data_IF_798714782340
#
_entry.id   IF_798714782340
#
_cell.length_a   1.000
_cell.length_b   1.000
_cell.length_c   1.000
_cell.angle_alpha   90.00
_cell.angle_beta   90.00
_cell.angle_gamma   90.00
#
_symmetry.space_group_name_H-M   'P 1'
#
loop_
_entity.id
_entity.type
_entity.pdbx_description
1 polymer ?
#
# COMPACT_ATOMS: atom_id res chain seq x y z
N UNK A 1 0.90 -8.97 20.39
CA UNK A 1 1.59 -9.43 19.39
C UNK A 1 2.85 -9.54 19.16
N UNK A 2 4.15 -9.43 20.21
CA UNK A 2 5.83 -9.48 19.79
C UNK A 2 6.03 -11.05 20.48
N UNK A 3 5.10 -11.58 20.88
CA UNK A 3 5.19 -13.13 21.25
C UNK A 3 4.87 -14.05 20.31
N UNK A 4 3.83 -13.40 19.52
CA UNK A 4 3.66 -14.46 18.15
C UNK A 4 4.92 -13.80 17.10
N UNK A 5 5.20 -12.45 16.61
CA UNK A 5 6.55 -12.52 16.37
C UNK A 5 7.89 -13.31 16.73
N UNK A 6 8.24 -13.21 17.65
CA UNK A 6 9.89 -14.05 18.38
C UNK A 6 9.46 -15.64 18.03
N UNK A 7 7.99 -16.19 18.35
CA UNK A 7 7.78 -17.45 18.04
C UNK A 7 7.96 -17.72 16.44
N UNK A 8 7.30 -16.92 15.13
CA UNK A 8 7.51 -16.95 13.84
C UNK A 8 9.01 -16.58 13.41
N UNK A 9 9.78 -16.17 14.16
CA UNK A 9 11.04 -15.90 14.17
C UNK A 9 12.07 -16.87 13.80
N UNK A 10 11.42 -17.14 15.28
CA UNK A 10 12.67 -18.51 16.06
C UNK A 10 11.97 -19.78 15.50
N UNK A 11 10.78 -20.00 14.50
CA UNK A 11 10.31 -21.08 13.92
C UNK A 11 10.61 -21.34 12.47
N UNK A 12 10.37 -20.30 11.86
CA UNK A 12 11.62 -20.17 10.32
C UNK A 12 10.16 -19.75 9.46
N UNK A 13 9.24 -18.97 9.97
CA UNK A 13 8.49 -18.42 9.63
C UNK A 13 8.31 -17.24 8.67
N UNK A 14 8.99 -16.58 9.48
CA UNK A 14 9.97 -14.93 8.96
C UNK A 14 11.29 -15.35 9.11
N UNK A 15 11.80 -14.22 8.35
CA UNK A 15 13.21 -13.50 8.34
C UNK A 15 13.02 -12.37 8.15
N UNK A 16 14.05 -11.34 9.43
CA UNK A 16 14.32 -10.21 8.29
C UNK A 16 14.75 -10.16 6.96
N UNK A 17 14.24 -9.25 6.34
CA UNK A 17 14.97 -9.50 5.19
C UNK A 17 16.35 -9.03 4.59
N UNK A 18 17.45 -9.83 3.93
CA UNK A 18 19.04 -9.15 4.41
C UNK A 18 19.44 -9.10 5.69
N UNK A 19 19.41 -9.62 6.12
CA UNK A 19 19.60 -9.75 7.26
C UNK A 19 20.88 -9.54 7.86
N UNK A 20 22.06 -10.50 6.89
CA UNK A 20 23.08 -10.97 7.28
C UNK A 20 24.05 -9.36 6.53
N UNK A 21 23.44 -8.37 6.20
CA UNK A 21 23.85 -7.28 5.66
C UNK A 21 23.02 -6.34 6.65
N UNK A 22 22.92 -6.70 7.80
CA UNK A 22 21.93 -5.44 8.56
C UNK A 22 21.02 -4.95 8.34
N UNK A 23 19.86 -5.98 7.42
CA UNK A 23 18.46 -6.00 7.45
C UNK A 23 18.14 -4.56 6.10
N UNK A 24 16.98 -4.76 5.98
CA UNK A 24 16.05 -3.46 5.86
C UNK A 24 14.67 -3.56 6.44
N UNK A 25 14.53 -2.51 6.69
CA UNK A 25 12.95 -2.03 7.45
C UNK A 25 12.47 -2.42 7.08
N UNK A 26 11.61 -3.01 7.52
CA UNK A 26 9.69 -3.44 7.16
C UNK A 26 9.76 -4.58 5.65
N UNK A 27 11.22 -4.86 5.95
CA UNK A 27 11.17 -6.14 4.52
C UNK A 27 11.49 -7.49 5.09
N UNK A 28 10.65 -8.18 4.76
CA UNK A 28 10.72 -9.94 5.77
C UNK A 28 10.73 -10.66 4.23
N UNK A 29 11.08 -11.81 4.89
CA UNK A 29 11.50 -13.31 3.88
C UNK A 29 10.48 -14.37 4.59
N UNK A 30 9.74 -14.66 3.63
CA UNK A 30 9.22 -16.37 4.05
C UNK A 30 10.08 -17.36 4.25
N UNK A 31 10.42 -17.89 5.88
CA UNK A 31 10.89 -18.99 5.95
C UNK A 31 10.58 -20.42 5.42
N UNK A 32 10.99 -21.27 5.71
CA UNK A 32 10.60 -22.45 5.42
C UNK A 32 9.35 -23.15 5.94
N UNK A 33 8.79 -22.66 7.22
CA UNK A 33 7.52 -23.00 7.24
C UNK A 33 6.55 -21.85 6.81
N UNK A 34 7.38 -20.46 6.83
CA UNK A 34 5.93 -19.65 6.37
C UNK A 34 5.61 -19.41 5.04
N UNK A 35 6.53 -20.18 3.93
CA UNK A 35 6.53 -20.44 2.70
C UNK A 35 5.50 -21.47 2.38
N UNK A 36 5.15 -22.74 3.30
CA UNK A 36 4.91 -23.59 2.96
C UNK A 36 3.18 -23.16 3.38
N UNK A 37 2.97 -22.57 4.76
CA UNK A 37 1.60 -21.62 5.15
C UNK A 37 1.17 -20.89 4.07
N UNK A 38 2.06 -20.18 3.73
CA UNK A 38 1.59 -19.44 2.73
C UNK A 38 0.94 -19.93 1.59
N UNK A 39 1.73 -20.86 0.91
CA UNK A 39 1.00 -21.63 -0.10
C UNK A 39 -0.09 -22.38 0.15
N UNK A 40 -0.42 -22.79 0.86
CA UNK A 40 -1.21 -23.26 1.83
C UNK A 40 -2.48 -22.80 2.18
N UNK A 41 -2.59 -21.46 2.05
CA UNK A 41 -3.56 -20.18 2.19
C UNK A 41 -3.88 -19.93 1.09
N UNK A 42 -2.53 -19.88 -0.37
CA UNK A 42 -3.33 -19.41 -1.70
C UNK A 42 -3.73 -20.78 -2.13
N UNK A 43 -3.46 -21.65 -1.85
CA UNK A 43 -4.26 -22.84 -2.22
C UNK A 43 -5.41 -23.12 -1.65
N UNK A 44 -5.61 -22.93 -0.92
CA UNK A 44 -7.02 -22.72 -0.43
C UNK A 44 -8.26 -21.90 -0.55
N UNK A 45 -7.82 -20.23 -0.98
CA UNK A 45 -7.92 -19.41 -1.45
C UNK A 45 -8.75 -19.48 -2.76
N UNK A 46 -7.64 -19.96 -3.99
CA UNK A 46 -7.80 -20.17 -4.99
C UNK A 46 -9.10 -20.79 -4.95
N UNK A 47 -8.66 -22.36 -4.53
CA UNK A 47 -9.41 -23.40 -4.45
C UNK A 47 -11.04 -22.81 -4.14
N UNK A 48 -11.41 -22.25 -3.28
CA UNK A 48 -12.41 -21.93 -2.84
C UNK A 48 -13.22 -21.07 -3.73
N UNK A 49 -12.34 -19.50 -4.36
CA UNK A 49 -13.20 -18.54 -4.98
C UNK A 49 -13.20 -18.73 -6.20
N UNK A 50 -12.13 -19.16 -7.00
CA UNK A 50 -11.89 -19.51 -8.13
C UNK A 50 -12.58 -20.97 -8.76
N UNK A 51 -11.99 -22.11 -8.24
CA UNK A 51 -11.97 -22.66 -8.82
C UNK A 51 -13.74 -24.08 -8.80
N UNK A 52 -14.18 -23.43 -7.18
CA UNK A 52 -15.51 -24.04 -6.62
C UNK A 52 -16.37 -22.94 -7.24
N UNK A 53 -16.27 -21.99 -8.04
CA UNK A 53 -17.08 -21.09 -8.21
C UNK A 53 -17.33 -21.47 -9.83
N UNK A 54 -18.47 -21.80 -10.36
CA UNK A 54 -18.86 -21.94 -12.15
C UNK A 54 -18.71 -20.23 -12.41
N UNK A 55 -18.77 -19.20 -11.57
CA UNK A 55 -18.92 -18.05 -12.81
C UNK A 55 -17.29 -17.28 -12.62
N UNK A 56 -16.33 -17.65 -11.50
CA UNK A 56 -15.50 -17.14 -11.65
C UNK A 56 -14.23 -17.69 -12.47
N UNK A 57 -13.12 -16.98 -12.69
CA UNK A 57 -12.06 -17.42 -13.73
C UNK A 57 -10.88 -16.68 -13.32
N UNK A 58 -9.51 -17.31 -13.01
CA UNK A 58 -8.30 -16.60 -12.89
C UNK A 58 -7.67 -15.98 -13.71
N UNK A 59 -6.88 -15.21 -13.51
CA UNK A 59 -5.74 -14.39 -14.26
C UNK A 59 -4.18 -14.22 -13.07
N UNK A 60 -3.14 -13.82 -13.68
CA UNK A 60 -1.98 -13.73 -13.44
C UNK A 60 -1.49 -12.80 -14.42
N UNK A 61 -1.82 -10.98 -13.71
CA UNK A 61 -1.42 -10.19 -14.38
C UNK A 61 -0.10 -9.54 -14.16
N UNK A 62 0.95 -9.62 -14.89
CA UNK A 62 2.04 -8.19 -14.62
C UNK A 62 2.10 -7.17 -13.71
N UNK A 63 3.43 -7.31 -13.22
CA UNK A 63 3.33 -6.28 -11.83
C UNK A 63 3.51 -5.05 -12.95
N UNK A 64 4.21 -4.99 -13.60
CA UNK A 64 4.86 -3.66 -14.66
C UNK A 64 3.80 -3.76 -15.44
N UNK A 65 3.19 -2.64 -15.62
CA UNK A 65 1.88 -2.06 -17.14
C UNK A 65 2.58 -0.84 -17.46
N UNK A 66 2.09 -0.58 -18.64
CA UNK A 66 1.95 1.19 -19.46
C UNK A 66 1.42 1.41 -18.27
N UNK A 67 2.09 2.82 -18.07
CA UNK A 67 1.83 3.91 -17.65
C UNK A 67 0.85 4.77 -17.36
N UNK A 68 0.24 4.29 -18.66
CA UNK A 68 -1.27 5.08 -18.83
C UNK A 68 -2.66 4.71 -18.06
N UNK A 69 -2.32 3.20 -17.88
CA UNK A 69 -2.67 2.54 -16.88
C UNK A 69 -3.17 3.15 -15.37
N UNK A 70 -1.79 3.79 -14.90
CA UNK A 70 -1.82 4.73 -13.53
C UNK A 70 -2.39 5.89 -13.82
N UNK A 71 -2.40 6.14 -15.16
CA UNK A 71 -2.82 7.83 -15.60
C UNK A 71 -4.45 7.51 -15.13
N UNK A 72 -4.83 6.56 -16.30
CA UNK A 72 -6.45 6.57 -16.42
C UNK A 72 -6.92 6.15 -14.98
N UNK A 73 -6.55 4.84 -13.95
CA UNK A 73 -6.36 4.40 -12.66
C UNK A 73 -6.70 6.04 -11.57
N UNK A 74 -6.35 6.85 -11.68
CA UNK A 74 -5.90 8.37 -11.08
C UNK A 74 -4.61 7.81 -9.88
N UNK A 75 -3.99 7.09 -9.91
CA UNK A 75 -2.65 6.62 -9.29
C UNK A 75 -2.40 8.10 -9.20
N UNK A 76 -1.17 7.97 -10.18
CA UNK A 76 -0.41 8.95 -10.67
C UNK A 76 -0.41 10.38 -10.17
N UNK A 77 -2.12 10.95 -10.37
CA UNK A 77 -2.47 12.09 -9.51
C UNK A 77 -2.91 12.25 -8.13
N UNK A 78 -3.35 11.32 -7.52
CA UNK A 78 -4.05 11.06 -6.09
C UNK A 78 -3.67 10.31 -5.41
N UNK A 79 -3.00 9.51 -6.03
CA UNK A 79 -2.53 8.23 -4.52
C UNK A 79 -0.91 8.59 -4.00
N UNK A 80 -1.22 9.56 -3.26
CA UNK A 80 -0.57 10.25 -2.16
C UNK A 80 -0.48 10.46 -0.05
N UNK A 81 -0.05 10.12 -0.25
CA UNK A 81 -0.03 10.32 1.65
C UNK A 81 0.24 11.92 1.98
N UNK A 82 -0.06 12.94 3.29
CA UNK A 82 0.08 14.08 3.04
C UNK A 82 0.83 13.97 4.68
N UNK A 83 2.43 14.28 3.93
CA UNK A 83 3.29 14.15 4.93
C UNK A 83 3.74 15.18 5.49
N UNK A 84 4.68 15.64 6.59
CA UNK A 84 5.01 16.49 7.56
C UNK A 84 6.07 15.47 8.30
N UNK A 85 6.86 16.96 8.75
CA UNK A 85 8.30 16.21 9.58
C UNK A 85 7.56 17.11 10.86
N UNK A 86 8.11 16.87 11.64
CA UNK A 86 8.64 17.12 13.37
C UNK A 86 9.53 18.17 13.06
N UNK A 87 9.62 19.01 13.66
CA UNK A 87 11.05 19.98 13.23
C UNK A 87 11.78 19.77 14.65
N UNK A 88 11.68 19.21 15.85
CA UNK A 88 12.33 19.11 17.15
C UNK A 88 12.52 17.48 16.74
N UNK A 89 12.48 16.35 16.41
CA UNK A 89 12.23 14.98 16.91
C UNK A 89 13.08 14.64 15.46
N UNK A 90 12.64 15.22 14.26
CA UNK A 90 12.96 14.61 13.13
C UNK A 90 12.10 13.44 12.41
N UNK A 91 10.69 13.28 13.41
CA UNK A 91 9.95 11.99 13.29
C UNK A 91 9.33 12.75 11.85
N UNK A 92 8.69 11.78 10.77
CA UNK A 92 8.25 11.85 9.54
C UNK A 92 6.37 11.43 9.99
N UNK A 93 5.24 12.22 9.86
CA UNK A 93 4.15 11.84 10.17
C UNK A 93 3.07 12.16 9.00
N UNK A 94 1.96 11.07 8.78
CA UNK A 94 0.97 11.46 8.20
C UNK A 94 0.07 12.57 8.97
N UNK A 95 -0.25 14.00 7.84
CA UNK A 95 -1.08 14.61 8.54
C UNK A 95 -2.26 14.26 8.91
N UNK A 96 -3.28 13.74 7.95
CA UNK A 96 -4.66 12.77 8.36
C UNK A 96 -4.79 12.13 9.40
N UNK A 97 -3.54 11.23 9.77
CA UNK A 97 -3.16 10.33 10.88
C UNK A 97 -3.46 11.04 11.93
N UNK A 98 -2.63 12.30 12.49
CA UNK A 98 -2.51 13.04 13.76
C UNK A 98 -3.55 13.91 13.73
N UNK A 99 -4.35 14.14 12.94
CA UNK A 99 -5.48 14.74 12.98
C UNK A 99 -6.66 13.81 13.56
N UNK A 100 -6.99 12.67 12.67
CA UNK A 100 -7.83 11.54 13.20
C UNK A 100 -7.68 11.07 14.56
N UNK A 101 -6.19 10.72 14.69
CA UNK A 101 -6.01 10.48 16.75
C UNK A 101 -5.91 11.57 17.56
N UNK A 102 -6.00 12.62 16.91
CA UNK A 102 -5.89 13.50 18.11
C UNK A 102 -7.38 13.74 18.07
N UNK A 103 -8.15 13.83 17.27
CA UNK A 103 -9.66 14.45 17.39
C UNK A 103 -10.37 13.38 17.75
N UNK A 104 -9.89 11.95 17.81
CA UNK A 104 -10.84 11.21 18.45
C UNK A 104 -10.15 11.16 20.11
N UNK A 105 -9.23 11.12 20.44
CA UNK A 105 -8.25 11.48 21.74
C UNK A 105 -9.27 12.67 22.88
N UNK A 106 -9.70 13.99 21.84
CA UNK A 106 -9.76 15.02 22.63
C UNK A 106 -11.76 15.01 22.37
N UNK A 107 -12.16 14.03 21.69
CA UNK A 107 -13.61 13.87 21.39
C UNK A 107 -14.42 14.96 20.43
N UNK A 108 -13.35 15.28 19.47
CA UNK A 108 -13.56 16.17 18.47
C UNK A 108 -14.03 16.10 17.14
N UNK A 109 -15.55 16.14 17.00
CA UNK A 109 -16.19 15.33 15.73
C UNK A 109 -15.76 16.58 14.55
N UNK A 110 -15.19 15.36 13.99
CA UNK A 110 -15.11 16.00 12.27
C UNK A 110 -16.15 16.02 11.55
N UNK A 111 -16.09 17.16 10.76
CA UNK A 111 -17.50 17.25 9.63
C UNK A 111 -17.30 16.26 8.94
N UNK A 112 -16.75 15.92 8.55
CA UNK A 112 -15.79 15.14 7.21
C UNK A 112 -14.73 14.26 7.13
N UNK A 113 -14.46 13.30 6.35
CA UNK A 113 -13.20 12.26 6.71
C UNK A 113 -12.00 13.54 6.10
N UNK A 114 -10.97 12.95 7.12
CA UNK A 114 -9.55 13.88 6.93
C UNK A 114 -8.85 13.37 5.11
N UNK A 115 -9.23 12.44 4.82
CA UNK A 115 -8.73 11.88 3.20
C UNK A 115 -9.31 12.96 2.40
N UNK A 116 -10.50 13.67 2.66
CA UNK A 116 -10.53 14.56 1.98
C UNK A 116 -10.86 16.04 1.35
N UNK A 117 -9.63 16.41 2.86
CA UNK A 117 -9.31 17.64 3.08
C UNK A 117 -8.06 17.96 2.14
N UNK A 118 -7.92 19.36 1.89
CA UNK A 118 -6.60 20.14 1.53
C UNK A 118 -5.33 20.15 2.39
N UNK A 119 -4.36 20.37 2.05
CA UNK A 119 -3.28 20.38 3.05
C UNK A 119 -3.30 21.65 4.10
N UNK A 120 -3.90 22.63 3.11
CA UNK A 120 -4.08 24.46 3.76
C UNK A 120 -5.59 23.40 4.65
N UNK A 121 -6.35 23.00 4.94
CA UNK A 121 -7.42 22.48 5.70
C UNK A 121 -6.53 21.87 6.93
N UNK A 122 -5.87 20.80 6.77
CA UNK A 122 -4.97 20.24 7.52
C UNK A 122 -4.01 20.59 8.45
N UNK A 123 -3.44 21.70 8.29
CA UNK A 123 -2.20 22.80 8.30
C UNK A 123 -3.24 23.69 9.55
N UNK A 124 -4.27 24.49 9.07
CA UNK A 124 -4.75 25.04 9.74
C UNK A 124 -5.64 24.62 11.52
N UNK A 125 -5.95 23.16 11.10
CA UNK A 125 -6.68 22.41 11.68
C UNK A 125 -5.39 21.73 13.12
N UNK A 126 -4.47 21.58 12.22
CA UNK A 126 -3.17 21.04 12.84
C UNK A 126 -2.49 22.48 14.22
N UNK A 127 -2.73 23.93 13.73
CA UNK A 127 -2.29 24.88 13.78
C UNK A 127 -3.11 25.15 15.23
N UNK A 128 -4.73 25.68 14.76
CA UNK A 128 -6.01 26.11 15.64
C UNK A 128 -6.08 24.94 16.76
N UNK A 129 -6.07 23.63 16.62
CA UNK A 129 -5.87 22.84 18.09
C UNK A 129 -4.79 22.88 18.55
N UNK A 130 -3.32 23.78 18.09
CA UNK A 130 -1.98 23.26 18.35
C UNK A 130 -1.60 21.42 19.24
N UNK A 131 -2.03 20.59 17.90
CA UNK A 131 -1.73 19.16 17.74
C UNK A 131 -0.62 18.88 18.50
N UNK A 132 -0.06 18.20 19.30
CA UNK A 132 1.52 17.84 19.15
C UNK A 132 2.12 16.90 18.57
N UNK A 133 3.14 17.09 18.60
CA UNK A 133 3.79 15.22 18.14
C UNK A 133 3.74 14.40 18.71
N UNK A 134 3.11 13.54 18.43
CA UNK A 134 3.06 11.85 19.02
C UNK A 134 4.26 11.67 19.87
N UNK A 135 5.03 12.26 19.16
CA UNK A 135 6.71 11.17 19.38
C UNK A 135 7.29 12.19 21.01
N UNK A 136 7.23 13.83 20.26
CA UNK A 136 8.25 14.58 21.49
C UNK A 136 7.01 15.46 22.06
N UNK A 137 5.78 15.89 21.71
CA UNK A 137 5.26 16.12 22.64
C UNK A 137 5.40 17.96 21.79
N UNK A 138 5.82 18.38 21.09
CA UNK A 138 6.32 19.74 20.36
C UNK A 138 5.45 19.88 19.44
N UNK A 139 4.59 21.15 19.04
CA UNK A 139 3.83 21.86 18.54
C UNK A 139 4.79 22.43 16.55
N UNK A 140 5.73 21.93 16.39
CA UNK A 140 6.33 22.82 15.36
C UNK A 140 6.85 21.42 14.22
N UNK A 141 6.06 21.89 13.65
CA UNK A 141 5.73 20.93 12.28
C UNK A 141 6.16 21.62 11.10
N UNK A 142 6.99 21.03 9.98
CA UNK A 142 6.76 21.57 8.45
C UNK A 142 5.84 21.49 7.97
N UNK A 143 5.73 22.20 6.85
CA UNK A 143 4.29 22.44 5.71
C UNK A 143 4.20 20.78 4.89
N UNK A 144 3.55 20.36 4.93
CA UNK A 144 2.35 19.32 4.45
C UNK A 144 2.78 19.13 2.83
N UNK A 145 3.52 17.43 2.72
CA UNK A 145 3.76 17.72 1.20
C UNK A 145 3.12 16.38 0.62
N UNK A 146 2.30 16.18 -0.94
CA UNK A 146 2.23 15.03 -0.86
C UNK A 146 3.15 13.88 -1.31
N UNK A 147 3.17 12.68 -1.05
CA UNK A 147 4.11 11.95 -1.18
C UNK A 147 3.40 10.44 -2.17
N UNK A 148 4.04 10.14 -3.11
CA UNK A 148 3.48 9.66 -4.09
C UNK A 148 3.21 8.24 -3.57
N UNK A 149 2.70 7.20 -3.64
CA UNK A 149 2.53 6.18 -2.67
C UNK A 149 3.55 4.90 -4.02
N UNK A 150 3.46 5.12 -5.19
CA UNK A 150 3.68 4.45 -6.81
C UNK A 150 5.30 4.50 -6.08
N UNK A 151 5.54 2.83 -6.16
CA UNK A 151 7.26 2.55 -6.25
C UNK A 151 7.72 3.16 -7.81
N UNK A 152 8.39 3.60 -8.17
CA UNK A 152 9.15 4.32 -9.58
C UNK A 152 10.16 3.49 -10.09
N UNK A 153 10.11 3.19 -11.63
CA UNK A 153 11.56 2.73 -11.66
C UNK A 153 11.24 2.75 -12.90
N UNK A 154 12.70 1.84 -13.70
CA UNK A 154 13.28 2.47 -15.33
C UNK A 154 12.65 0.97 -15.82
N UNK A 155 12.37 1.21 -17.12
CA UNK A 155 12.57 -0.17 -18.02
C UNK A 155 13.35 0.56 -19.62
N UNK A 156 14.30 -0.29 -19.64
CA UNK A 156 15.62 0.12 -20.62
C UNK A 156 17.03 0.53 -20.00
N UNK A 157 17.78 0.91 -20.81
CA UNK A 157 19.17 1.51 -20.32
C UNK A 157 19.37 2.76 -19.98
N UNK A 158 18.37 3.60 -20.09
CA UNK A 158 18.17 4.56 -19.40
C UNK A 158 17.20 5.47 -18.82
N UNK A 159 17.97 5.75 -17.36
CA UNK A 159 16.94 6.19 -16.43
C UNK A 159 16.54 7.63 -17.02
N UNK A 160 15.21 7.97 -17.61
CA UNK A 160 14.18 9.18 -18.23
C UNK A 160 13.29 8.71 -18.27
N UNK A 161 12.39 10.17 -18.30
CA UNK A 161 10.85 10.19 -18.41
C UNK A 161 10.10 9.13 -19.16
N UNK A 162 10.77 8.99 -20.55
CA UNK A 162 10.00 7.84 -21.36
C UNK A 162 10.36 6.27 -20.69
N UNK A 163 11.59 6.17 -20.34
CA UNK A 163 11.43 4.64 -19.54
C UNK A 163 10.88 4.22 -18.18
N UNK A 164 10.06 5.47 -17.64
CA UNK A 164 9.50 5.29 -16.43
C UNK A 164 8.27 4.60 -16.27
N UNK A 165 8.38 3.21 -15.32
CA UNK A 165 7.41 2.62 -14.97
C UNK A 165 7.52 2.57 -14.07
N UNK A 166 5.77 1.72 -13.20
CA UNK A 166 5.99 1.68 -11.82
C UNK A 166 5.63 0.37 -11.40
N UNK A 167 5.56 -0.31 -10.38
CA UNK A 167 5.52 -1.28 -9.88
C UNK A 167 3.51 -0.95 -9.44
N UNK A 168 2.96 -2.09 -9.40
CA UNK A 168 1.79 -2.09 -9.50
C UNK A 168 1.30 -1.83 -8.09
N UNK A 169 0.35 -0.84 -7.23
CA UNK A 169 0.32 -0.44 -5.87
C UNK A 169 -1.09 -1.68 -5.72
N UNK A 170 -1.51 -2.01 -6.58
CA UNK A 170 -2.81 -3.12 -5.95
C UNK A 170 -3.13 -3.84 -7.51
N UNK A 171 -3.43 -5.24 -7.30
CA UNK A 171 -3.88 -6.10 -8.26
C UNK A 171 -4.68 -5.31 -9.26
N UNK A 172 -5.96 -4.58 -8.80
CA UNK A 172 -7.09 -4.92 -9.56
C UNK A 172 -7.10 -3.79 -11.36
N UNK A 173 -5.96 -3.38 -11.30
CA UNK A 173 -5.44 -2.68 -12.65
C UNK A 173 -5.67 -3.66 -14.03
N UNK A 174 -4.67 -4.49 -13.36
CA UNK A 174 -4.47 -6.22 -14.13
C UNK A 174 -5.89 -6.05 -14.50
N UNK A 175 -6.63 -6.79 -13.44
CA UNK A 175 -8.05 -7.37 -13.90
C UNK A 175 -8.48 -6.26 -14.87
N UNK A 176 -8.79 -5.28 -14.52
CA UNK A 176 -9.60 -4.23 -15.62
C UNK A 176 -9.07 -3.75 -17.12
N UNK A 177 -7.76 -4.32 -17.20
CA UNK A 177 -7.20 -3.92 -18.71
C UNK A 177 -7.24 -5.17 -19.34
N UNK A 178 -7.36 -6.13 -18.67
CA UNK A 178 -7.57 -7.49 -19.27
C UNK A 178 -8.90 -8.15 -19.24
N UNK A 179 -10.08 -7.57 -18.93
CA UNK A 179 -11.38 -7.25 -18.67
C UNK A 179 -12.06 -8.25 -20.08
N UNK A 180 -12.07 -7.82 -21.38
CA UNK A 180 -12.29 -8.02 -22.64
C UNK A 180 -11.61 -9.39 -22.94
N UNK A 181 -10.40 -9.89 -23.04
CA UNK A 181 -9.52 -10.47 -22.99
C UNK A 181 -9.87 -11.85 -22.11
N UNK A 182 -10.24 -11.63 -21.06
CA UNK A 182 -10.70 -12.56 -20.47
C UNK A 182 -12.23 -12.86 -20.54
N UNK A 183 -12.84 -12.03 -21.02
CA UNK A 183 -14.23 -12.34 -21.50
C UNK A 183 -14.34 -13.42 -22.72
N UNK A 184 -13.67 -13.12 -23.73
CA UNK A 184 -13.67 -13.86 -25.23
C UNK A 184 -12.85 -15.00 -25.32
N UNK A 185 -11.73 -15.02 -24.14
CA UNK A 185 -10.96 -16.07 -24.29
C UNK A 185 -11.72 -17.47 -23.31
N UNK A 186 -12.68 -16.73 -22.22
CA UNK A 186 -13.09 -17.92 -21.35
C UNK A 186 -14.64 -18.34 -21.79
N UNK A 187 -15.15 -17.00 -22.89
CA UNK A 187 -16.33 -17.34 -23.42
C UNK A 187 -17.59 -17.46 -21.97
N UNK A 188 -17.46 -16.42 -21.35
CA UNK A 188 -17.97 -16.40 -20.65
C UNK A 188 -18.88 -14.84 -20.42
N UNK A 189 -20.35 -15.73 -20.10
CA UNK A 189 -21.41 -13.79 -19.98
C UNK A 189 -21.01 -13.52 -18.82
N UNK A 190 -21.83 -11.90 -18.88
CA UNK A 190 -22.06 -11.45 -17.58
C UNK A 190 -23.44 -11.88 -17.10
N UNK A 191 -23.32 -11.97 -15.39
CA UNK A 191 -22.18 -12.16 -14.60
C UNK A 191 -20.87 -12.91 -14.64
N UNK A 192 -20.04 -12.56 -14.51
CA UNK A 192 -18.57 -13.39 -13.78
C UNK A 192 -17.67 -12.34 -13.33
N UNK A 193 -17.18 -13.28 -12.64
CA UNK A 193 -15.74 -12.74 -11.52
C UNK A 193 -14.43 -13.09 -12.19
N UNK A 194 -13.55 -12.51 -11.63
CA UNK A 194 -11.83 -12.20 -12.12
C UNK A 194 -11.31 -12.45 -10.76
N UNK A 195 -9.84 -13.39 -10.51
CA UNK A 195 -9.52 -13.24 -9.47
C UNK A 195 -7.72 -13.39 -9.94
N UNK A 196 -7.17 -12.79 -8.72
CA UNK A 196 -5.64 -13.14 -8.91
C UNK A 196 -5.15 -13.37 -7.62
N UNK A 197 -3.71 -13.80 -7.13
CA UNK A 197 -2.77 -13.28 -6.92
C UNK A 197 -1.64 -13.20 -6.88
N UNK A 198 -1.41 -11.94 -6.20
CA UNK A 198 -0.15 -11.32 -6.37
C UNK A 198 0.76 -10.11 -5.63
N UNK A 199 1.78 -10.29 -5.83
CA UNK A 199 2.17 -8.60 -5.18
C UNK A 199 1.93 -7.41 -5.47
N UNK A 200 1.42 -6.59 -4.36
CA UNK A 200 1.43 -4.80 -4.47
C UNK A 200 2.46 -4.62 -3.77
N UNK A 201 2.73 -3.66 -4.42
CA UNK A 201 3.61 -2.26 -3.72
C UNK A 201 3.39 -1.05 -3.55
N UNK A 202 3.69 -0.56 -2.41
CA UNK A 202 3.32 1.06 -1.84
C UNK A 202 4.50 1.39 -1.28
N UNK A 203 4.77 2.60 -1.82
CA UNK A 203 6.20 3.09 -1.00
C UNK A 203 5.78 3.89 0.21
N UNK A 204 5.04 3.19 1.79
CA UNK A 204 4.47 3.11 2.54
C UNK A 204 5.71 4.09 3.66
N UNK A 205 5.46 4.80 4.50
CA UNK A 205 6.52 5.33 5.52
C UNK A 205 6.65 4.43 6.88
N UNK A 206 5.68 3.71 6.97
CA UNK A 206 5.44 2.88 8.05
C UNK A 206 4.30 1.83 7.97
N UNK A 207 4.78 0.45 6.96
CA UNK A 207 3.97 -0.35 6.94
C UNK A 207 3.49 -1.21 8.28
N UNK A 208 2.70 -0.97 8.63
CA UNK A 208 2.44 -1.39 9.92
C UNK A 208 2.55 -3.14 10.27
#
# INVERSE_FOLDING_TARGET
MDKIIALAKARGFVYPGSEIYGGLANTWDYGNLGVELKNNVKRAWWQKFIQESPYNVGVDCAILMNPQTWVASGHLGSFSDPLMDCKECHERFRADKIIEDFSQENGIELESSVDGWSQEEMMNFIKDHNVPCPTCGKHNFTDIRQFNLMFKTFQGVTEDAKNTVYLRPETAQGIFVNFKNVQRTSRKKIPFGIGQIGKSFRNEITPG
#
